data_IF_207203043960
#
_entry.id   IF_207203043960
#
_cell.length_a   1.000
_cell.length_b   1.000
_cell.length_c   1.000
_cell.angle_alpha   90.00
_cell.angle_beta   90.00
_cell.angle_gamma   90.00
#
_symmetry.space_group_name_H-M   'P 1'
#
loop_
_entity.id
_entity.type
_entity.pdbx_description
1 polymer ?
#
# COMPACT_ATOMS: atom_id res chain seq x y z
N UNK A 1 -0.61 -28.46 -8.05
CA UNK A 1 -0.24 -27.00 -8.62
C UNK A 1 -0.64 -26.31 -7.69
N UNK A 2 0.13 -24.97 -7.29
CA UNK A 2 -0.10 -23.88 -6.08
C UNK A 2 -1.25 -23.69 -7.15
N UNK A 3 -2.33 -23.09 -6.53
CA UNK A 3 -3.33 -22.83 -7.00
C UNK A 3 -2.56 -20.89 -6.99
N UNK A 4 -2.89 -19.74 -7.92
CA UNK A 4 -2.08 -18.63 -7.92
C UNK A 4 -2.86 -17.92 -7.01
N UNK A 5 -2.23 -17.31 -6.35
CA UNK A 5 -2.52 -16.43 -4.65
C UNK A 5 -2.44 -14.63 -5.20
N UNK A 6 -3.20 -14.44 -4.39
CA UNK A 6 -4.22 -12.66 -4.45
C UNK A 6 -2.98 -11.63 -3.59
N UNK A 7 -1.99 -10.80 -4.28
CA UNK A 7 -2.13 -9.54 -3.20
C UNK A 7 -2.33 -8.55 -3.51
N UNK A 8 -2.39 -7.76 -2.74
CA UNK A 8 -2.75 -6.37 -2.59
C UNK A 8 -1.86 -5.28 -2.73
N UNK A 9 -2.37 -4.28 -3.29
CA UNK A 9 -1.29 -3.36 -3.39
C UNK A 9 -2.37 -1.80 -3.45
N UNK A 10 -1.64 -0.84 -2.32
CA UNK A 10 -2.14 0.49 -2.76
C UNK A 10 -1.32 1.35 -3.24
N UNK A 11 -1.85 1.81 -4.10
CA UNK A 11 -0.96 3.11 -4.75
C UNK A 11 -0.54 4.11 -4.09
N UNK A 12 -1.06 4.70 -2.95
CA UNK A 12 -0.81 5.70 -1.77
C UNK A 12 -1.41 7.27 -2.50
N UNK A 13 -0.99 8.07 -2.48
CA UNK A 13 -1.23 9.39 -2.75
C UNK A 13 -1.46 9.62 -3.75
N UNK A 14 -2.93 9.69 -4.15
CA UNK A 14 -3.09 10.09 -5.34
C UNK A 14 -2.73 11.19 -6.16
N UNK A 15 -1.83 12.50 -5.67
CA UNK A 15 -1.23 12.98 -6.55
C UNK A 15 0.07 12.72 -6.58
N UNK A 16 0.54 11.73 -5.95
CA UNK A 16 1.83 11.37 -5.65
C UNK A 16 2.22 10.60 -7.39
N UNK A 17 3.56 10.15 -7.28
CA UNK A 17 3.99 9.28 -8.39
C UNK A 17 3.05 7.20 -8.28
N UNK A 18 2.87 7.00 -7.14
CA UNK A 18 2.24 5.88 -6.38
C UNK A 18 1.59 5.20 -7.80
N UNK A 19 0.27 5.84 -8.12
CA UNK A 19 -0.66 4.93 -9.43
C UNK A 19 0.61 5.46 -10.66
N UNK A 20 1.72 5.89 -10.78
CA UNK A 20 2.36 6.05 -12.24
C UNK A 20 3.06 4.77 -11.82
N UNK A 21 3.23 4.53 -11.15
CA UNK A 21 4.19 2.83 -10.71
C UNK A 21 3.42 1.85 -10.60
N UNK A 22 2.48 1.70 -10.24
CA UNK A 22 1.46 1.02 -10.81
C UNK A 22 0.73 0.62 -12.12
N UNK A 23 0.55 1.94 -12.72
CA UNK A 23 0.50 1.63 -13.55
C UNK A 23 1.55 0.63 -14.84
N UNK A 24 2.75 1.46 -14.43
CA UNK A 24 3.96 0.59 -15.02
C UNK A 24 4.25 -0.69 -14.71
N UNK A 25 4.19 -1.06 -13.34
CA UNK A 25 4.03 -2.45 -12.72
C UNK A 25 3.26 -3.22 -13.54
N UNK A 26 1.78 -2.81 -14.37
CA UNK A 26 0.72 -3.56 -14.80
C UNK A 26 1.08 -3.99 -16.38
N UNK A 27 2.62 -3.37 -17.19
CA UNK A 27 2.86 -3.60 -18.25
C UNK A 27 3.31 -4.48 -18.28
N UNK A 28 3.91 -5.60 -17.59
CA UNK A 28 4.48 -7.03 -17.55
C UNK A 28 3.67 -7.80 -16.72
N UNK A 29 3.28 -9.33 -17.39
CA UNK A 29 2.55 -10.44 -16.50
C UNK A 29 3.31 -10.74 -15.39
N UNK A 30 2.52 -11.51 -14.54
CA UNK A 30 2.78 -11.55 -12.98
C UNK A 30 2.42 -13.23 -12.86
N UNK A 31 2.92 -13.96 -12.02
CA UNK A 31 2.61 -15.09 -11.40
C UNK A 31 1.70 -15.23 -10.71
N UNK A 32 1.08 -14.17 -10.00
CA UNK A 32 0.04 -13.93 -9.62
C UNK A 32 -1.04 -12.83 -9.35
N UNK A 33 -2.08 -12.26 -9.11
CA UNK A 33 -3.06 -11.66 -9.06
C UNK A 33 -2.68 -10.63 -8.67
N UNK A 34 -2.57 -9.38 -8.99
CA UNK A 34 -2.36 -8.18 -8.50
C UNK A 34 -3.93 -7.49 -8.70
N UNK A 35 -4.27 -7.67 -7.38
CA UNK A 35 -5.50 -6.34 -6.57
C UNK A 35 -5.07 -5.13 -6.74
N UNK A 36 -5.19 -4.21 -6.74
CA UNK A 36 -5.01 -2.93 -6.76
C UNK A 36 -6.13 -2.03 -5.84
N UNK A 37 -6.24 -1.75 -4.42
CA UNK A 37 -6.99 -0.81 -3.78
C UNK A 37 -6.97 0.53 -4.38
N UNK A 38 -7.45 0.91 -5.68
CA UNK A 38 -7.53 2.44 -5.56
C UNK A 38 -8.84 2.79 -5.92
N UNK A 39 -8.48 3.77 -6.51
CA UNK A 39 -10.04 4.32 -7.56
C UNK A 39 -9.67 4.41 -9.10
N UNK A 40 -10.61 3.59 -9.58
CA UNK A 40 -10.41 3.05 -11.30
C UNK A 40 -10.25 4.05 -11.96
N UNK A 41 -10.74 5.38 -11.95
CA UNK A 41 -10.39 6.53 -12.77
C UNK A 41 -9.00 7.08 -12.82
N UNK A 42 -9.04 7.28 -11.61
CA UNK A 42 -7.72 7.42 -11.42
C UNK A 42 -6.62 7.19 -12.09
N UNK A 43 -6.68 5.20 -12.31
CA UNK A 43 -5.90 4.85 -12.46
C UNK A 43 -5.76 4.66 -13.72
N UNK A 44 -6.55 4.99 -14.73
CA UNK A 44 -7.16 4.91 -16.20
C UNK A 44 -6.67 6.29 -16.89
N UNK A 45 -6.84 7.82 -16.10
CA UNK A 45 -6.85 8.90 -16.09
C UNK A 45 -4.75 8.72 -15.86
N UNK A 46 -4.49 8.13 -15.32
CA UNK A 46 -2.80 7.50 -14.97
C UNK A 46 -2.11 7.18 -16.20
N UNK A 47 -2.70 6.81 -16.58
CA UNK A 47 -2.35 5.73 -17.80
C UNK A 47 -2.27 6.38 -19.04
N UNK A 48 -3.71 6.97 -19.13
CA UNK A 48 -3.88 7.87 -20.64
C UNK A 48 -2.51 8.76 -20.32
N UNK A 49 -2.07 9.54 -19.29
CA UNK A 49 -1.21 10.72 -19.02
C UNK A 49 -0.26 10.06 -19.21
N UNK A 50 0.25 8.81 -18.99
CA UNK A 50 1.91 7.93 -19.89
C UNK A 50 1.75 7.62 -20.90
N UNK A 51 0.54 7.11 -21.43
CA UNK A 51 0.77 6.67 -22.57
C UNK A 51 0.96 5.40 -22.88
N UNK A 52 0.51 4.49 -21.72
CA UNK A 52 0.61 3.53 -21.49
C UNK A 52 -0.90 2.29 -21.57
N UNK A 53 -1.23 1.29 -21.45
CA UNK A 53 -2.33 0.84 -22.20
C UNK A 53 -2.41 0.01 -20.76
N UNK A 54 -3.85 -0.02 -20.24
CA UNK A 54 -4.39 -0.09 -19.34
C UNK A 54 -5.60 -0.62 -18.92
N UNK A 55 -6.15 -2.33 -18.52
CA UNK A 55 -7.26 -2.48 -18.75
C UNK A 55 -7.58 -3.01 -17.34
N UNK A 56 -8.93 -2.50 -16.06
CA UNK A 56 -8.99 -2.93 -15.25
C UNK A 56 -9.57 -4.18 -15.07
N UNK A 57 -9.72 -5.10 -14.71
CA UNK A 57 -10.46 -6.17 -14.66
C UNK A 57 -11.38 -5.98 -12.86
N UNK A 58 -12.36 -6.46 -12.90
CA UNK A 58 -13.33 -6.53 -11.20
C UNK A 58 -12.31 -7.50 -10.24
N UNK A 59 -12.41 -7.30 -9.31
CA UNK A 59 -11.80 -7.75 -8.35
C UNK A 59 -12.83 -9.10 -7.90
N UNK A 60 -13.13 -10.15 -7.51
CA UNK A 60 -13.98 -11.49 -7.24
C UNK A 60 -13.46 -11.94 -6.33
N UNK A 61 -13.94 -12.10 -5.14
CA UNK A 61 -12.87 -13.06 -4.23
C UNK A 61 -13.16 -14.32 -4.45
N UNK A 62 -14.70 -14.73 -4.92
CA UNK A 62 -15.11 -16.46 -4.93
C UNK A 62 -14.84 -16.67 -6.28
N UNK A 63 -14.39 -16.13 -7.17
CA UNK A 63 -13.27 -17.29 -8.30
C UNK A 63 -11.97 -16.93 -7.60
N UNK A 64 -11.65 -17.92 -8.73
CA UNK A 64 -10.05 -18.56 -7.85
C UNK A 64 -8.84 -17.70 -8.73
N UNK A 65 -7.91 -17.52 -7.86
CA UNK A 65 -7.40 -16.15 -8.30
C UNK A 65 -6.04 -16.67 -9.69
N UNK A 66 -5.81 -15.74 -10.54
CA UNK A 66 -5.41 -16.04 -12.09
C UNK A 66 -4.08 -15.17 -11.85
N UNK A 67 -2.79 -15.78 -12.52
CA UNK A 67 -1.87 -15.00 -12.99
C UNK A 67 -2.35 -13.48 -13.63
N UNK A 68 -1.87 -12.35 -13.23
CA UNK A 68 -2.24 -11.11 -13.96
C UNK A 68 -1.65 -11.15 -15.26
N UNK A 69 -2.46 -11.26 -16.51
CA UNK A 69 -1.72 -10.38 -17.24
C UNK A 69 -1.63 -9.17 -17.72
N UNK A 70 -0.54 -9.26 -19.00
CA UNK A 70 0.22 -7.34 -19.22
C UNK A 70 -0.64 -6.91 -19.52
N UNK A 71 -0.49 -5.69 -19.38
CA UNK A 71 -1.66 -4.41 -19.49
C UNK A 71 -3.00 -4.47 -18.86
N UNK A 72 -2.93 -5.60 -17.62
CA UNK A 72 -3.86 -5.28 -16.97
C UNK A 72 -3.56 -5.32 -15.24
N UNK A 73 -4.30 -4.58 -14.63
CA UNK A 73 -4.27 -4.69 -13.02
C UNK A 73 -6.19 -5.60 -12.57
N UNK A 74 -5.81 -6.28 -11.58
CA UNK A 74 -7.27 -6.67 -10.87
C UNK A 74 -7.44 -5.34 -9.68
N UNK A 75 -9.06 -4.71 -10.12
CA UNK A 75 -9.33 -3.32 -9.19
C UNK A 75 -10.30 -3.59 -7.94
N UNK A 76 -9.41 -3.37 -6.71
CA UNK A 76 -10.70 -3.56 -5.36
C UNK A 76 -10.84 -1.70 -5.47
N UNK A 77 -12.25 -1.24 -5.84
CA UNK A 77 -12.40 0.05 -5.91
C UNK A 77 -12.70 0.46 -4.74
N UNK A 78 -12.09 1.89 -4.50
CA UNK A 78 -12.14 2.86 -3.45
C UNK A 78 -12.18 4.10 -4.45
N UNK A 79 -13.49 4.46 -3.99
CA UNK A 79 -13.56 6.52 -4.77
C UNK A 79 -13.13 7.37 -4.38
N UNK A 80 -12.32 8.38 -5.13
CA UNK A 80 -11.99 9.38 -4.55
C UNK A 80 -13.15 10.17 -3.98
N UNK A 81 -12.12 11.50 -3.42
CA UNK A 81 -13.40 12.41 -2.77
C UNK A 81 -13.44 13.82 -3.52
N UNK A 82 -12.52 14.05 -4.17
CA UNK A 82 -12.27 14.83 -5.41
C UNK A 82 -10.94 14.46 -6.00
N UNK A 83 -11.33 15.35 -7.45
CA UNK A 83 -10.25 15.52 -8.40
C UNK A 83 -8.73 15.15 -8.00
N UNK A 84 -8.30 14.32 -8.46
CA UNK A 84 -6.71 13.94 -8.15
C UNK A 84 -5.85 14.92 -9.02
N UNK A 85 -4.86 15.49 -9.20
CA UNK A 85 -4.56 16.57 -10.10
C UNK A 85 -3.31 15.84 -9.68
N UNK A 86 -2.15 15.37 -10.78
CA UNK A 86 -0.17 15.21 -10.66
C UNK A 86 0.11 16.43 -10.01
N UNK A 87 0.64 15.95 -8.59
CA UNK A 87 1.74 16.76 -8.18
C UNK A 87 1.13 17.51 -7.66
N UNK A 88 0.06 17.87 -6.92
CA UNK A 88 -0.99 18.83 -6.09
C UNK A 88 -1.72 17.81 -4.99
N UNK A 89 -1.32 18.26 -3.89
CA UNK A 89 -1.78 17.53 -2.22
C UNK A 89 -3.30 18.29 -2.51
N UNK A 90 -4.11 16.96 -2.33
CA UNK A 90 -5.97 17.73 -2.30
C UNK A 90 -6.11 17.02 -0.45
N UNK A 91 -6.21 18.06 0.60
CA UNK A 91 -7.12 17.42 2.02
C UNK A 91 -7.88 16.33 1.78
N UNK A 92 -9.39 16.44 0.73
CA UNK A 92 -10.55 15.82 0.68
C UNK A 92 -10.26 14.49 0.35
N UNK A 93 -8.38 14.16 -0.14
CA UNK A 93 -8.49 12.98 -0.57
C UNK A 93 -7.62 12.25 0.85
N UNK A 94 -7.44 12.66 1.67
CA UNK A 94 -6.79 12.41 2.61
C UNK A 94 -7.57 10.85 3.15
N UNK A 95 -9.31 11.03 3.40
CA UNK A 95 -9.51 9.88 3.42
C UNK A 95 -9.45 8.58 2.98
N UNK A 96 -9.21 9.11 1.97
CA UNK A 96 -9.19 8.22 0.44
C UNK A 96 -7.97 7.26 0.93
N UNK A 97 -6.83 7.76 0.61
CA UNK A 97 -5.29 6.82 1.38
C UNK A 97 -5.77 6.41 2.39
N UNK A 98 -6.13 6.56 3.94
CA UNK A 98 -6.47 5.84 4.57
C UNK A 98 -7.16 4.75 4.61
N UNK A 99 -8.60 5.18 3.86
CA UNK A 99 -9.40 3.73 3.66
C UNK A 99 -8.81 2.84 2.48
N UNK A 100 -8.20 3.16 1.69
CA UNK A 100 -7.21 2.29 0.88
C UNK A 100 -6.45 1.12 1.94
N UNK A 101 -5.50 1.77 2.60
CA UNK A 101 -4.88 0.99 3.66
C UNK A 101 -5.62 0.50 4.47
N UNK A 102 -6.89 0.72 5.07
CA UNK A 102 -7.41 -0.04 5.91
C UNK A 102 -8.43 -1.25 5.25
N UNK A 103 -8.69 -1.13 4.00
CA UNK A 103 -9.53 -1.93 3.44
C UNK A 103 -8.31 -3.22 2.97
N UNK A 104 -6.77 -2.64 2.61
CA UNK A 104 -6.08 -3.61 2.43
C UNK A 104 -5.06 -4.43 2.92
N UNK A 105 -5.39 -4.17 4.50
CA UNK A 105 -5.20 -4.16 6.02
C UNK A 105 -5.37 -5.29 6.26
N UNK A 106 -7.16 -5.20 6.27
CA UNK A 106 -8.37 -5.86 6.93
C UNK A 106 -8.48 -7.31 5.85
N UNK A 107 -8.18 -6.78 4.75
CA UNK A 107 -8.19 -8.25 3.76
C UNK A 107 -6.62 -9.12 4.22
N UNK A 108 -5.61 -8.44 4.16
CA UNK A 108 -4.71 -9.41 4.69
C UNK A 108 -4.92 -9.94 5.87
N UNK A 109 -5.83 -8.98 7.08
CA UNK A 109 -5.84 -10.15 8.29
C UNK A 109 -6.65 -11.22 8.36
N UNK A 110 -7.64 -11.18 7.24
CA UNK A 110 -9.08 -11.92 6.68
C UNK A 110 -8.26 -13.16 6.03
N UNK A 111 -7.11 -13.10 5.34
CA UNK A 111 -6.34 -14.16 4.38
C UNK A 111 -7.18 -13.97 3.08
N UNK A 112 -7.62 -12.83 2.82
CA UNK A 112 -8.48 -12.50 1.41
C UNK A 112 -6.86 -12.71 0.66
N UNK A 113 -6.43 -11.70 0.63
CA UNK A 113 -4.85 -11.05 0.24
C UNK A 113 -3.42 -12.12 1.04
N UNK A 114 -2.35 -12.56 0.35
CA UNK A 114 -1.29 -13.25 0.87
C UNK A 114 -0.48 -12.02 1.40
N UNK A 115 -0.01 -11.12 0.37
CA UNK A 115 0.85 -10.02 1.05
C UNK A 115 0.05 -8.52 0.95
N UNK A 116 0.74 -7.61 1.26
CA UNK A 116 0.37 -6.33 1.19
C UNK A 116 1.57 -5.13 0.59
N UNK A 117 1.73 -4.39 -0.36
CA UNK A 117 2.50 -3.78 -1.41
C UNK A 117 2.18 -2.16 -1.06
N UNK A 118 2.69 -1.42 -0.35
CA UNK A 118 2.36 0.03 -0.29
C UNK A 118 3.53 0.79 -1.38
N UNK A 119 2.24 1.92 -2.14
CA UNK A 119 3.06 2.89 -2.51
C UNK A 119 3.55 3.92 -1.60
N UNK A 120 3.75 5.38 -1.94
CA UNK A 120 4.23 6.08 -1.41
C UNK A 120 3.11 6.97 -0.94
N UNK A 121 2.88 7.24 0.69
CA UNK A 121 1.95 8.30 1.38
C UNK A 121 2.89 9.40 1.17
N UNK A 122 1.46 10.70 1.87
CA UNK A 122 2.15 12.14 1.97
C UNK A 122 1.52 12.37 3.60
N UNK A 123 2.32 11.89 4.19
CA UNK A 123 1.66 12.05 5.73
C UNK A 123 1.39 13.48 5.92
N UNK A 124 1.22 15.05 5.32
CA UNK A 124 1.05 15.55 5.94
C UNK A 124 -0.13 15.86 5.32
N UNK A 125 -0.83 15.81 4.21
CA UNK A 125 -2.12 16.02 3.69
C UNK A 125 -3.21 15.20 4.46
N UNK A 126 -2.68 13.86 4.88
CA UNK A 126 -3.84 13.11 5.57
C UNK A 126 -3.85 13.70 6.57
N UNK A 127 -2.52 14.53 7.67
CA UNK A 127 -2.73 14.99 9.15
C UNK A 127 -4.02 16.50 8.78
N UNK A 128 -3.26 17.00 7.65
CA UNK A 128 -4.08 18.37 7.51
C UNK A 128 -5.66 17.92 7.33
N UNK A 129 -6.00 16.97 6.88
CA UNK A 129 -7.61 16.31 6.66
C UNK A 129 -8.26 15.75 8.31
N UNK A 130 -7.26 16.50 9.24
CA UNK A 130 -7.96 15.83 10.26
C UNK A 130 -7.36 14.70 11.00
N UNK A 131 -6.89 13.42 10.10
CA UNK A 131 -6.95 12.20 10.44
C UNK A 131 -5.55 11.99 11.04
N UNK A 132 -5.50 11.57 12.32
CA UNK A 132 -4.01 11.09 13.37
C UNK A 132 -2.83 10.21 12.08
N UNK A 133 -2.40 10.79 11.47
CA UNK A 133 -1.68 9.55 11.02
C UNK A 133 0.51 9.55 10.79
N UNK A 134 1.04 8.51 11.76
CA UNK A 134 2.08 9.02 11.94
C UNK A 134 3.31 8.22 10.90
N UNK A 135 2.94 7.12 10.09
CA UNK A 135 3.43 6.07 8.93
C UNK A 135 2.19 4.96 8.91
N UNK A 136 2.88 4.48 7.45
CA UNK A 136 2.35 3.06 7.01
C UNK A 136 2.62 2.06 8.14
N UNK A 137 3.81 2.23 8.77
CA UNK A 137 4.05 1.08 10.18
C UNK A 137 3.25 0.94 11.37
N UNK A 138 3.04 2.43 11.60
CA UNK A 138 2.37 2.46 13.30
C UNK A 138 0.91 2.50 12.52
N UNK A 139 0.37 2.66 11.63
CA UNK A 139 -1.07 2.31 11.07
C UNK A 139 -1.54 1.08 10.99
N UNK A 140 -0.37 0.12 10.31
CA UNK A 140 -0.87 -1.54 10.40
C UNK A 140 -0.55 -2.08 11.52
N UNK A 141 0.86 -1.58 12.55
CA UNK A 141 1.09 -2.10 13.85
C UNK A 141 -0.56 -1.83 14.50
N UNK A 142 -0.93 -0.78 14.57
CA UNK A 142 -2.53 -0.16 15.63
C UNK A 142 -3.72 -1.28 15.03
N UNK A 143 -3.82 -1.33 13.75
CA UNK A 143 -4.67 -1.81 12.66
C UNK A 143 -4.90 -3.67 13.40
N UNK A 144 -3.64 -4.12 13.10
CA UNK A 144 -3.54 -5.76 13.08
C UNK A 144 -3.67 -6.14 14.61
N UNK A 145 -3.03 -5.16 15.75
CA UNK A 145 -2.94 -4.81 17.03
C UNK A 145 -1.61 -5.85 17.66
N UNK A 146 -1.03 -5.63 16.00
CA UNK A 146 0.24 -6.06 17.27
C UNK A 146 1.31 -5.78 17.93
N UNK A 147 1.59 -6.41 18.67
CA UNK A 147 2.49 -5.78 19.72
C UNK A 147 3.36 -5.56 20.14
N UNK A 148 4.22 -5.64 18.76
CA UNK A 148 5.82 -4.34 18.27
C UNK A 148 5.59 -4.87 16.71
N UNK A 149 6.00 -4.15 15.87
CA UNK A 149 6.88 -4.33 14.53
C UNK A 149 8.51 -4.21 14.45
N UNK A 150 8.88 -4.88 13.82
CA UNK A 150 10.28 -4.58 13.44
C UNK A 150 10.82 -4.03 11.72
N UNK A 151 11.17 -2.99 11.35
CA UNK A 151 11.60 -2.34 10.05
C UNK A 151 12.85 -3.10 9.67
N UNK A 152 12.77 -3.17 8.50
CA UNK A 152 13.78 -3.80 7.90
C UNK A 152 14.08 -3.52 6.39
N UNK A 153 14.87 -2.99 5.99
CA UNK A 153 15.34 -2.81 4.54
C UNK A 153 15.97 -4.11 4.01
N UNK A 154 16.02 -4.23 2.49
CA UNK A 154 16.59 -5.19 2.11
C UNK A 154 16.41 -5.23 0.37
N UNK A 155 17.64 -5.86 0.32
CA UNK A 155 18.18 -6.04 -1.27
C UNK A 155 18.33 -7.81 -1.51
N UNK A 156 18.56 -8.09 -2.58
CA UNK A 156 18.91 -9.51 -3.19
C UNK A 156 20.06 -9.75 -2.00
N UNK A 157 21.02 -9.46 -1.49
CA UNK A 157 22.33 -9.73 -0.84
C UNK A 157 22.18 -9.76 0.18
N UNK A 158 21.83 -8.30 0.35
CA UNK A 158 21.65 -8.11 2.24
C UNK A 158 20.39 -7.50 2.96
N UNK A 159 20.37 -7.95 4.00
CA UNK A 159 18.84 -7.87 4.76
C UNK A 159 19.16 -7.23 6.04
N UNK A 160 19.05 -5.54 6.91
CA UNK A 160 19.13 -4.83 7.58
C UNK A 160 18.19 -4.36 8.77
N UNK A 161 18.08 -5.03 9.55
CA UNK A 161 16.78 -4.61 10.66
C UNK A 161 16.91 -3.96 11.61
N UNK A 162 15.99 -2.53 12.14
CA UNK A 162 16.71 -1.75 13.14
C UNK A 162 15.89 -1.72 14.23
N UNK A 163 16.74 -2.07 15.22
CA UNK A 163 16.06 -2.40 16.72
C UNK A 163 15.57 -0.57 16.87
N UNK A 164 15.22 0.45 16.44
CA UNK A 164 15.01 1.70 16.57
C UNK A 164 14.83 2.43 15.46
N UNK A 165 13.80 2.90 14.76
CA UNK A 165 13.26 3.90 13.53
C UNK A 165 13.48 5.30 13.86
N UNK A 166 12.67 5.89 13.55
CA UNK A 166 12.45 7.25 13.46
C UNK A 166 12.97 8.61 14.57
N UNK A 167 14.16 8.03 15.41
CA UNK A 167 14.64 8.99 16.50
C UNK A 167 15.71 9.94 15.94
N UNK A 168 15.47 10.71 17.09
CA UNK A 168 16.51 11.53 17.53
C UNK A 168 17.98 10.78 17.48
N UNK A 169 19.16 11.25 17.55
CA UNK A 169 19.92 10.80 17.64
C UNK A 169 20.23 10.64 18.64
N UNK A 170 20.39 11.31 19.84
CA UNK A 170 20.31 11.62 21.32
C UNK A 170 19.44 10.29 21.65
N UNK A 171 18.56 10.25 21.56
CA UNK A 171 17.36 9.48 22.00
C UNK A 171 17.82 7.96 21.78
N UNK A 172 18.62 7.18 21.35
CA UNK A 172 18.46 6.48 21.05
C UNK A 172 19.82 5.32 22.03
N UNK A 173 20.08 5.60 22.93
CA UNK A 173 20.86 4.95 23.47
C UNK A 173 20.04 4.50 24.62
N UNK A 174 19.48 5.17 25.24
CA UNK A 174 18.24 5.19 26.23
C UNK A 174 16.87 4.42 25.73
N UNK A 175 16.59 4.09 24.80
CA UNK A 175 16.15 3.35 24.07
C UNK A 175 16.15 1.88 23.84
N UNK A 176 17.04 1.45 23.33
CA UNK A 176 18.12 0.08 23.57
C UNK A 176 17.78 -0.49 25.35
N UNK A 177 17.09 -1.09 25.42
CA UNK A 177 16.98 -1.85 26.41
C UNK A 177 17.16 -3.34 26.74
N UNK A 178 17.08 -4.20 27.66
CA UNK A 178 16.81 -5.60 27.92
C UNK A 178 15.46 -5.84 28.07
N UNK A 179 14.81 -6.54 27.62
CA UNK A 179 13.11 -6.82 27.53
C UNK A 179 13.37 -8.09 28.12
N UNK A 180 13.38 -8.08 29.53
CA UNK A 180 13.15 -9.76 29.87
C UNK A 180 11.49 -10.38 29.59
N UNK A 181 11.67 -11.26 29.03
CA UNK A 181 9.77 -12.18 28.80
C UNK A 181 9.84 -12.49 29.85
N UNK A 182 8.50 -11.75 31.20
CA UNK A 182 7.83 -12.72 31.60
C UNK A 182 6.67 -12.86 30.55
N UNK A 183 6.82 -14.38 30.47
CA UNK A 183 5.69 -15.30 30.13
C UNK A 183 4.14 -14.99 31.40
#
# INVERSE_FOLDING_TARGET
MSSAQRVVITPGEPAGIGPDLVVQLAQRAWPIELVVCADGPLLTERAAMLGLPLSLLPYSPDVPAAPQPAGTLTLLPVSLRAPAIPGQLTVENGPYVVETLARACDGCLQHEFAALITGPVHKGVINDAGIPFTGHTEFFEERSQAKKVVMMLATEALRVALATTHLPLRAIADAIRLRYSTT
#
